data_IF_385460288271
#
_entry.id   IF_385460288271
#
_cell.length_a   1.000
_cell.length_b   1.000
_cell.length_c   1.000
_cell.angle_alpha   90.00
_cell.angle_beta   90.00
_cell.angle_gamma   90.00
#
_symmetry.space_group_name_H-M   'P 1'
#
loop_
_entity.id
_entity.type
_entity.pdbx_description
1 polymer ?
#
# COMPACT_ATOMS: atom_id res chain seq x y z
N UNK A 1 24.27 -4.85 -4.25
CA UNK A 1 22.57 -4.57 -4.37
C UNK A 1 22.31 -3.69 -3.00
N UNK A 2 21.41 -2.64 -2.97
CA UNK A 2 20.76 -1.46 -2.26
C UNK A 2 19.85 -2.60 -1.62
N UNK A 3 19.99 -2.06 -0.04
CA UNK A 3 19.23 -3.09 0.67
C UNK A 3 17.94 -2.40 0.34
N UNK A 4 16.82 -3.82 0.73
CA UNK A 4 15.36 -2.86 0.81
C UNK A 4 14.71 -2.22 1.49
N UNK A 5 15.81 -1.76 3.04
CA UNK A 5 15.69 -1.27 3.93
C UNK A 5 15.97 0.07 3.22
N UNK A 6 17.05 0.53 2.50
CA UNK A 6 17.48 2.12 1.93
C UNK A 6 16.25 2.22 0.70
N UNK A 7 15.86 1.44 0.04
CA UNK A 7 14.93 1.78 -0.93
C UNK A 7 13.30 2.19 -0.10
N UNK A 8 12.62 1.50 0.63
CA UNK A 8 12.08 2.39 2.03
C UNK A 8 12.18 3.60 2.13
N UNK A 9 13.43 3.74 2.63
CA UNK A 9 13.87 5.04 3.29
C UNK A 9 13.82 6.07 1.68
N UNK A 10 14.10 5.44 0.55
CA UNK A 10 14.83 6.59 -0.37
C UNK A 10 12.74 7.26 -0.89
N UNK A 11 11.98 5.59 -0.99
CA UNK A 11 10.87 6.18 -1.25
C UNK A 11 10.16 6.70 -0.16
N UNK A 12 10.15 6.98 1.31
CA UNK A 12 9.59 7.57 1.53
C UNK A 12 10.29 9.47 1.98
N UNK A 13 11.57 9.23 1.42
CA UNK A 13 11.75 10.71 0.69
C UNK A 13 10.99 11.50 -0.31
N UNK A 14 10.95 10.42 -1.42
CA UNK A 14 10.26 10.62 -2.92
C UNK A 14 8.66 10.99 -2.27
N UNK A 15 7.86 10.34 -1.34
CA UNK A 15 7.08 10.29 -1.18
C UNK A 15 6.44 11.78 -0.31
N UNK A 16 7.49 11.89 0.55
CA UNK A 16 7.98 13.11 0.95
C UNK A 16 7.59 14.52 0.07
N UNK A 17 8.45 14.59 -0.71
CA UNK A 17 8.29 15.74 -2.11
C UNK A 17 6.70 15.77 -2.79
N UNK A 18 6.42 14.49 -2.97
CA UNK A 18 4.87 14.47 -3.68
C UNK A 18 3.83 15.21 -2.56
N UNK A 19 3.46 15.03 -1.36
CA UNK A 19 2.48 15.19 -0.51
C UNK A 19 2.86 16.93 -0.22
N UNK A 20 4.25 17.14 0.02
CA UNK A 20 4.41 18.41 0.04
C UNK A 20 4.08 19.15 -0.83
N UNK A 21 4.26 19.06 -2.00
CA UNK A 21 4.09 19.73 -3.38
C UNK A 21 2.67 19.94 -3.12
N UNK A 22 1.81 18.89 -3.21
CA UNK A 22 0.51 18.90 -3.23
C UNK A 22 -0.47 19.74 -1.95
N UNK A 23 0.22 19.80 -1.14
CA UNK A 23 -0.34 20.72 0.56
C UNK A 23 0.17 22.41 -0.14
N UNK A 24 1.64 22.38 -0.73
CA UNK A 24 1.82 23.62 -1.22
C UNK A 24 1.12 24.25 -2.38
N UNK A 25 0.35 23.42 -2.95
CA UNK A 25 -0.38 23.84 -4.15
C UNK A 25 -1.34 24.47 -3.79
N UNK A 26 -2.12 23.49 -2.54
CA UNK A 26 -3.28 23.29 -2.04
C UNK A 26 -3.30 24.51 -1.18
N UNK A 27 -2.16 25.55 -0.44
CA UNK A 27 -1.94 26.34 0.46
C UNK A 27 -2.24 27.53 -0.95
N UNK A 28 -1.66 27.29 -1.77
CA UNK A 28 -1.48 28.97 -2.35
C UNK A 28 -2.69 29.06 -3.24
N UNK A 29 -3.57 28.41 -3.47
CA UNK A 29 -5.01 27.87 -3.96
C UNK A 29 -5.87 28.38 -2.74
N UNK A 30 -5.63 28.11 -1.25
CA UNK A 30 -6.51 28.63 -0.46
C UNK A 30 -6.54 30.13 -0.08
N UNK A 31 -5.06 30.39 0.11
CA UNK A 31 -4.51 31.92 -0.27
C UNK A 31 -4.97 32.68 -1.14
N UNK A 32 -5.02 32.33 -2.82
CA UNK A 32 -6.13 33.46 -3.31
C UNK A 32 -7.55 33.50 -3.64
N UNK A 33 -8.10 32.23 -2.88
CA UNK A 33 -9.32 32.74 -2.50
C UNK A 33 -9.85 33.32 -0.86
N UNK A 34 -8.74 33.50 -0.23
CA UNK A 34 -9.35 33.58 1.47
C UNK A 34 -8.66 35.76 0.90
N UNK A 35 -8.04 35.93 0.44
CA UNK A 35 -7.42 37.60 0.41
C UNK A 35 -6.49 38.00 1.47
N UNK A 36 -5.64 39.10 1.52
CA UNK A 36 -4.56 38.59 2.61
C UNK A 36 -4.83 39.09 4.18
N UNK A 37 -5.85 39.76 4.73
CA UNK A 37 -6.47 40.11 5.86
C UNK A 37 -6.38 38.64 6.89
N UNK A 38 -6.19 37.44 6.55
CA UNK A 38 -6.44 35.96 7.37
C UNK A 38 -4.92 35.17 6.54
N UNK A 39 -4.04 35.72 6.44
CA UNK A 39 -3.03 34.95 5.89
C UNK A 39 -2.32 33.66 6.83
N UNK A 40 -1.98 34.36 8.23
CA UNK A 40 -1.72 33.49 9.61
C UNK A 40 -2.59 32.41 9.54
N UNK A 41 -4.14 32.43 9.64
CA UNK A 41 -5.19 31.69 9.07
C UNK A 41 -5.09 30.19 8.27
N UNK A 42 -4.44 31.03 7.03
CA UNK A 42 -4.35 29.82 6.18
C UNK A 42 -3.00 28.62 6.88
N UNK A 43 -1.94 29.10 7.03
CA UNK A 43 -0.95 28.14 7.71
C UNK A 43 -1.26 27.83 8.78
N UNK A 44 -2.23 28.07 9.89
CA UNK A 44 -2.82 27.23 10.66
C UNK A 44 -3.30 25.70 10.56
N UNK A 45 -4.41 26.41 9.05
CA UNK A 45 -5.02 25.17 8.56
C UNK A 45 -4.86 24.10 7.53
N UNK A 46 -3.11 24.26 7.79
CA UNK A 46 -2.23 23.80 6.89
C UNK A 46 -1.51 22.46 7.88
N UNK A 47 -1.67 23.01 9.22
CA UNK A 47 -0.99 22.25 9.96
C UNK A 47 -1.81 20.76 9.89
N UNK A 48 -3.61 21.18 10.13
CA UNK A 48 -4.16 20.45 10.53
C UNK A 48 -4.54 19.56 8.99
N UNK A 49 -4.53 20.14 7.84
CA UNK A 49 -4.81 19.74 6.74
C UNK A 49 -3.53 18.70 6.34
N UNK A 50 -2.32 18.74 6.54
CA UNK A 50 -1.21 17.82 6.37
C UNK A 50 -1.31 16.07 6.50
N UNK A 51 -2.09 15.89 8.16
CA UNK A 51 -1.89 14.37 8.49
C UNK A 51 -3.08 14.36 7.53
N UNK A 52 -4.54 14.82 7.41
CA UNK A 52 -5.41 14.35 6.69
C UNK A 52 -5.05 14.27 4.75
N UNK A 53 -4.64 15.12 4.65
CA UNK A 53 -4.13 14.86 3.04
C UNK A 53 -3.47 13.77 3.01
N UNK A 54 -2.22 13.73 3.90
CA UNK A 54 -1.01 12.54 3.79
C UNK A 54 -1.83 11.30 3.90
N UNK A 55 -2.91 10.78 5.23
CA UNK A 55 -3.41 9.69 5.41
C UNK A 55 -4.15 8.89 3.67
N UNK A 56 -4.71 10.46 3.97
CA UNK A 56 -5.49 9.88 2.24
C UNK A 56 -4.58 9.84 0.73
N UNK A 57 -4.06 10.55 0.60
CA UNK A 57 -2.77 10.17 -0.43
C UNK A 57 -2.16 8.52 0.31
N UNK A 58 -1.70 8.15 0.95
CA UNK A 58 -1.26 7.11 0.91
C UNK A 58 -2.33 5.55 1.34
N UNK A 59 -3.28 6.09 2.00
CA UNK A 59 -4.38 4.87 1.98
C UNK A 59 -5.25 4.57 0.42
N UNK A 60 -5.23 5.62 0.15
CA UNK A 60 -5.91 5.42 -1.31
C UNK A 60 -4.94 4.86 -1.98
N UNK A 61 -4.15 5.40 -2.10
CA UNK A 61 -2.68 4.78 -3.24
C UNK A 61 -2.18 3.47 -3.11
N UNK A 62 -1.89 3.08 -1.60
CA UNK A 62 -1.79 1.94 -1.17
C UNK A 62 -3.03 0.67 -1.34
N UNK A 63 -4.00 1.09 -1.56
CA UNK A 63 -5.35 0.42 -1.42
C UNK A 63 -5.26 0.19 -2.99
N UNK A 64 -5.50 0.88 -3.51
CA UNK A 64 -5.65 0.89 -5.36
C UNK A 64 -4.99 0.17 -6.18
N UNK A 65 -3.29 0.74 -5.51
CA UNK A 65 -2.77 0.21 -6.66
C UNK A 65 -1.35 -0.76 -6.27
N UNK A 66 -1.48 -0.84 -4.56
CA UNK A 66 -0.52 -1.69 -3.83
C UNK A 66 0.52 -0.48 -3.12
N UNK A 67 0.89 0.10 -3.90
CA UNK A 67 2.02 1.16 -3.73
C UNK A 67 1.93 2.69 -3.99
N UNK A 68 2.35 3.33 -3.32
CA UNK A 68 3.05 5.24 -3.66
C UNK A 68 3.07 5.09 -4.91
N UNK A 69 3.05 6.86 -5.09
CA UNK A 69 4.55 6.81 -6.32
C UNK A 69 5.71 6.85 -5.98
N UNK A 70 6.58 7.29 -4.47
CA UNK A 70 7.51 6.86 -4.23
C UNK A 70 7.82 5.89 -4.44
N UNK A 71 7.26 4.42 -3.89
CA UNK A 71 7.21 3.09 -3.55
C UNK A 71 7.61 2.76 -5.16
N UNK A 72 6.57 3.44 -5.54
CA UNK A 72 6.37 2.83 -7.57
C UNK A 72 7.53 3.24 -7.80
N UNK A 73 8.88 4.06 -7.92
CA UNK A 73 9.72 4.86 -8.51
C UNK A 73 10.62 3.67 -7.58
N UNK A 74 10.73 3.14 -7.14
CA UNK A 74 11.90 2.19 -6.60
C UNK A 74 11.32 0.32 -6.39
N UNK A 75 10.44 0.34 -7.53
CA UNK A 75 9.83 -1.42 -7.80
C UNK A 75 9.41 -2.19 -6.15
N UNK A 76 8.74 -1.46 -5.11
CA UNK A 76 8.56 -1.58 -4.14
C UNK A 76 7.08 -1.45 -4.25
N UNK A 77 6.26 -2.94 -3.63
CA UNK A 77 4.74 -3.03 -3.40
C UNK A 77 4.81 -3.52 -1.89
N UNK A 78 3.35 -3.42 -1.90
CA UNK A 78 2.35 -3.62 -0.17
C UNK A 78 1.85 -4.86 -0.74
N UNK A 79 1.96 -5.95 -0.23
CA UNK A 79 1.33 -7.12 -0.07
C UNK A 79 0.45 -7.54 1.26
N UNK A 80 -0.97 -8.33 1.55
CA UNK A 80 -1.64 -8.27 2.66
C UNK A 80 -0.26 -9.88 2.95
N UNK A 81 -0.14 -9.81 4.44
CA UNK A 81 0.15 -11.50 4.50
C UNK A 81 -1.16 -11.86 5.63
N UNK A 82 -2.54 -11.61 5.22
CA UNK A 82 -3.45 -12.04 6.00
C UNK A 82 -3.87 -12.70 5.86
N UNK A 83 -4.37 -14.13 5.97
CA UNK A 83 -4.39 -15.48 5.75
C UNK A 83 -5.48 -15.68 4.68
N UNK A 84 -6.22 -14.88 4.60
CA UNK A 84 -7.39 -14.85 3.62
C UNK A 84 -7.24 -13.90 2.11
N UNK A 85 -6.13 -13.15 2.66
CA UNK A 85 -5.89 -11.98 1.46
C UNK A 85 -4.13 -11.95 0.99
N UNK A 86 -3.59 -13.41 1.02
CA UNK A 86 -2.33 -13.95 1.54
C UNK A 86 -1.51 -13.35 -0.09
N UNK A 87 -0.89 -12.70 -0.53
CA UNK A 87 0.27 -11.51 -1.93
C UNK A 87 -0.83 -11.24 -2.03
N UNK A 88 -2.06 -10.51 -1.91
CA UNK A 88 -3.27 -9.59 -2.94
C UNK A 88 -2.93 -8.09 -1.85
N UNK A 89 -3.60 -7.24 -3.06
CA UNK A 89 -3.77 -5.87 -2.15
C UNK A 89 -4.13 -5.58 -1.28
N UNK A 90 -3.86 -4.59 -0.01
CA UNK A 90 -4.10 -4.04 0.91
C UNK A 90 -5.37 -3.68 0.98
N UNK A 91 -6.68 -4.22 1.90
CA UNK A 91 -7.72 -3.45 1.96
C UNK A 91 -7.74 -2.11 3.18
N UNK A 92 -8.77 -1.42 2.62
CA UNK A 92 -8.93 -0.21 3.36
C UNK A 92 -8.39 0.10 4.95
N UNK A 93 -8.83 -0.91 5.43
CA UNK A 93 -8.49 -1.03 6.88
C UNK A 93 -7.25 -1.34 7.37
N UNK A 94 -6.84 -2.34 6.95
CA UNK A 94 -4.95 -2.34 6.83
C UNK A 94 -3.96 -1.58 6.33
N UNK A 95 -4.32 -0.62 5.09
CA UNK A 95 -3.91 0.53 4.83
C UNK A 95 -4.39 1.68 5.64
N UNK A 96 -5.24 1.85 6.63
CA UNK A 96 -5.27 2.83 7.33
C UNK A 96 -4.46 2.64 8.99
N UNK A 97 -4.72 1.43 9.55
CA UNK A 97 -3.82 1.26 10.54
C UNK A 97 -2.07 1.55 10.31
N UNK A 98 -2.00 1.07 9.47
CA UNK A 98 -0.18 0.94 8.78
C UNK A 98 0.12 1.99 8.73
N UNK A 99 -1.09 2.95 8.01
CA UNK A 99 -0.27 4.49 7.89
C UNK A 99 -0.48 5.79 9.24
N UNK A 100 -1.47 5.06 10.08
CA UNK A 100 -1.84 5.85 11.24
C UNK A 100 -0.09 6.51 11.90
N UNK A 101 0.90 5.45 12.11
CA UNK A 101 2.13 6.10 12.57
C UNK A 101 2.89 6.97 11.35
N UNK A 102 1.98 7.56 10.41
CA UNK A 102 2.46 8.27 9.65
C UNK A 102 1.71 9.76 9.91
N UNK A 103 0.92 9.76 10.83
CA UNK A 103 0.05 10.87 10.71
C UNK A 103 1.01 12.14 11.27
N UNK A 104 1.77 12.53 11.67
CA UNK A 104 2.75 13.40 11.82
C UNK A 104 4.73 13.31 12.32
N UNK A 105 4.50 12.30 11.32
CA UNK A 105 5.88 12.05 10.54
C UNK A 105 7.67 11.72 11.69
N UNK A 106 6.75 12.27 12.86
CA UNK A 106 7.86 11.74 14.23
C UNK A 106 7.71 10.25 14.86
N UNK A 107 6.13 9.91 14.31
CA UNK A 107 5.88 8.51 14.87
C UNK A 107 6.26 7.50 14.25
N UNK A 108 6.79 8.09 12.72
CA UNK A 108 7.75 7.36 12.16
C UNK A 108 9.36 6.57 12.28
N UNK A 109 9.80 7.73 13.34
CA UNK A 109 11.08 7.58 13.70
C UNK A 109 10.89 6.13 14.91
N UNK A 110 9.91 6.62 15.67
CA UNK A 110 9.83 5.95 16.66
C UNK A 110 9.16 4.61 16.61
N UNK A 111 8.40 4.25 15.48
CA UNK A 111 7.98 3.28 15.19
C UNK A 111 9.04 2.40 14.18
N UNK A 112 9.65 2.91 13.32
CA UNK A 112 11.58 2.16 13.08
C UNK A 112 11.82 1.67 14.47
N UNK A 113 12.04 2.41 15.33
CA UNK A 113 13.50 2.07 16.04
C UNK A 113 13.06 0.61 16.80
N UNK A 114 11.82 1.01 17.68
CA UNK A 114 11.07 0.12 18.81
C UNK A 114 10.61 -0.79 17.90
N UNK A 115 10.49 -1.01 16.10
CA UNK A 115 10.41 -2.18 15.36
C UNK A 115 11.60 -2.87 15.30
N UNK A 116 12.90 -2.25 15.31
CA UNK A 116 14.58 -2.75 15.23
C UNK A 116 14.29 -3.09 16.71
N UNK A 117 14.27 -2.54 17.98
CA UNK A 117 14.47 -3.46 18.82
C UNK A 117 14.04 -4.24 19.82
N UNK A 118 12.44 -4.32 19.21
CA UNK A 118 11.68 -5.92 19.45
C UNK A 118 11.77 -6.33 18.49
N UNK A 119 12.06 -6.73 17.94
CA UNK A 119 12.44 -7.70 16.42
C UNK A 119 13.72 -7.76 15.35
N UNK A 120 14.19 -8.88 15.07
CA UNK A 120 15.85 -8.92 14.08
C UNK A 120 14.72 -8.33 12.59
N UNK A 121 13.39 -7.99 12.47
CA UNK A 121 13.25 -7.92 10.63
C UNK A 121 13.05 -6.49 10.66
N UNK A 122 13.40 -6.03 9.58
CA UNK A 122 12.67 -4.56 8.35
C UNK A 122 11.88 -4.18 8.91
N UNK A 123 10.57 -4.45 9.46
CA UNK A 123 9.58 -4.49 9.63
C UNK A 123 8.81 -3.56 10.85
N UNK A 124 8.36 -2.44 10.34
CA UNK A 124 7.68 -1.37 11.37
C UNK A 124 6.58 -2.31 12.22
N UNK A 125 6.34 -1.70 13.16
CA UNK A 125 5.58 -2.72 14.11
C UNK A 125 4.02 -2.38 13.74
N UNK A 126 3.13 -1.39 13.16
CA UNK A 126 2.04 -1.00 12.69
C UNK A 126 1.96 -2.07 11.69
N UNK A 127 2.91 -1.83 10.98
CA UNK A 127 3.13 -3.23 9.43
C UNK A 127 3.08 -4.48 10.03
N UNK A 128 3.49 -5.16 11.18
CA UNK A 128 3.23 -6.60 12.18
C UNK A 128 1.80 -6.65 12.46
N UNK A 129 1.47 -5.52 12.72
CA UNK A 129 -0.23 -5.64 13.44
C UNK A 129 -1.32 -4.94 12.06
N UNK A 130 -1.09 -4.74 11.29
CA UNK A 130 -1.58 -4.66 9.96
C UNK A 130 -1.89 -5.87 9.09
N UNK A 131 -0.88 -6.78 9.34
CA UNK A 131 -0.61 -8.09 8.20
C UNK A 131 -0.31 -7.67 7.23
N UNK A 132 1.22 -6.94 6.91
CA UNK A 132 1.41 -6.39 5.61
C UNK A 132 2.85 -6.41 5.63
N UNK A 133 3.03 -6.48 3.92
CA UNK A 133 4.77 -7.16 3.80
C UNK A 133 5.49 -6.14 2.78
N UNK A 134 5.98 -5.61 2.55
CA UNK A 134 6.73 -5.07 1.32
C UNK A 134 7.71 -5.54 0.56
N UNK A 135 7.50 -5.81 -0.77
CA UNK A 135 7.96 -6.70 -1.25
C UNK A 135 8.71 -6.22 -2.87
N UNK A 136 9.68 -6.63 -3.41
CA UNK A 136 9.90 -6.12 -4.49
C UNK A 136 8.84 -6.21 -5.87
N UNK A 137 8.54 -5.82 -6.64
CA UNK A 137 7.15 -6.10 -7.49
C UNK A 137 7.18 -6.86 -8.26
N UNK A 138 8.40 -7.24 -9.01
CA UNK A 138 9.22 -8.24 -10.07
C UNK A 138 8.41 -9.64 -8.90
N UNK A 139 8.71 -9.59 -7.65
CA UNK A 139 8.42 -10.72 -6.98
C UNK A 139 6.74 -11.44 -6.46
N UNK A 140 6.09 -10.20 -6.21
CA UNK A 140 4.27 -9.65 -6.42
C UNK A 140 4.19 -10.10 -7.59
N UNK A 141 4.15 -9.67 -8.62
CA UNK A 141 4.19 -10.24 -10.35
C UNK A 141 4.11 -11.61 -10.28
N UNK A 142 5.60 -12.43 -10.31
CA UNK A 142 5.56 -13.75 -10.36
C UNK A 142 4.47 -14.19 -8.99
N UNK A 143 4.32 -14.10 -8.04
CA UNK A 143 3.20 -14.60 -7.93
C UNK A 143 2.06 -14.35 -7.74
N UNK A 144 1.60 -12.98 -8.35
CA UNK A 144 -0.21 -13.42 -9.03
C UNK A 144 -0.10 -14.40 -10.35
N UNK A 145 1.10 -14.34 -11.51
CA UNK A 145 1.22 -14.97 -12.61
C UNK A 145 1.06 -16.53 -12.11
N UNK A 146 1.55 -17.20 -11.13
CA UNK A 146 1.36 -19.28 -10.39
C UNK A 146 0.09 -18.89 -9.87
N UNK A 147 -0.68 -17.94 -9.58
CA UNK A 147 -1.68 -17.83 -9.00
C UNK A 147 -3.29 -18.32 -9.92
N UNK A 148 -2.66 -17.24 -11.11
CA UNK A 148 -3.80 -17.47 -12.45
C UNK A 148 -3.66 -18.61 -13.07
N UNK A 149 -2.10 -19.18 -13.41
CA UNK A 149 -1.91 -20.20 -13.67
C UNK A 149 -2.66 -21.73 -12.93
N UNK A 150 -2.34 -21.97 -12.00
CA UNK A 150 -3.28 -22.70 -10.54
C UNK A 150 -4.64 -22.53 -11.18
N UNK A 151 -5.29 -21.20 -11.10
CA UNK A 151 -6.45 -20.83 -11.70
C UNK A 151 -6.81 -21.46 -12.54
N UNK A 152 -6.34 -21.49 -14.17
CA UNK A 152 -6.32 -21.46 -14.83
C UNK A 152 -6.75 -23.36 -15.11
N UNK A 153 -5.83 -24.01 -14.56
CA UNK A 153 -5.42 -25.43 -14.39
C UNK A 153 -6.80 -26.18 -13.60
N UNK A 154 -7.52 -25.52 -12.77
CA UNK A 154 -8.13 -26.27 -11.83
C UNK A 154 -9.47 -25.67 -13.04
N UNK A 155 -10.11 -24.72 -13.30
CA UNK A 155 -11.13 -24.22 -14.29
C UNK A 155 -10.77 -25.55 -15.23
N UNK A 156 -9.36 -26.17 -16.38
CA UNK A 156 -9.83 -26.90 -17.53
C UNK A 156 -9.97 -28.27 -17.02
N UNK A 157 -9.51 -28.72 -15.53
CA UNK A 157 -9.82 -29.93 -14.80
C UNK A 157 -11.41 -29.96 -15.03
N UNK A 158 -11.93 -28.72 -14.02
CA UNK A 158 -13.11 -29.14 -13.95
C UNK A 158 -14.37 -29.55 -15.26
N UNK A 159 -14.38 -28.35 -16.26
CA UNK A 159 -14.69 -29.05 -17.49
C UNK A 159 -14.19 -29.89 -18.10
N UNK A 160 -13.29 -30.80 -18.26
CA UNK A 160 -13.00 -31.98 -17.96
C UNK A 160 -13.87 -32.92 -17.96
N UNK A 161 -13.94 -32.99 -16.07
CA UNK A 161 -14.46 -33.67 -15.40
C UNK A 161 -16.14 -33.75 -15.34
N UNK A 162 -16.38 -32.02 -16.04
CA UNK A 162 -18.10 -32.60 -16.39
C UNK A 162 -18.18 -33.04 -18.16
N UNK A 163 -17.45 -33.47 -18.89
CA UNK A 163 -17.58 -34.00 -19.99
C UNK A 163 -17.66 -35.52 -20.25
N UNK A 164 -16.98 -35.95 -19.49
CA UNK A 164 -16.59 -37.42 -19.19
C UNK A 164 -18.32 -37.59 -18.14
N UNK A 165 -18.97 -37.09 -17.27
CA UNK A 165 -19.73 -36.94 -16.63
C UNK A 165 -21.04 -37.02 -17.76
N UNK A 166 -21.21 -36.20 -18.96
CA UNK A 166 -21.78 -36.10 -19.38
C UNK A 166 -22.19 -36.88 -20.75
N UNK A 167 -20.95 -37.67 -21.23
CA UNK A 167 -20.90 -39.03 -21.98
C UNK A 167 -21.03 -40.13 -21.27
N UNK A 168 -20.84 -40.39 -20.16
CA UNK A 168 -21.00 -41.51 -19.31
C UNK A 168 -22.89 -41.49 -19.01
N UNK A 169 -23.02 -40.77 -19.16
CA UNK A 169 -25.14 -39.96 -18.99
C UNK A 169 -25.39 -40.91 -20.47
N UNK A 170 -24.59 -40.62 -21.60
CA UNK A 170 -25.56 -41.00 -23.17
C UNK A 170 -25.32 -42.86 -23.06
N UNK A 171 -24.31 -43.37 -22.40
CA UNK A 171 -23.96 -44.73 -22.75
C UNK A 171 -24.88 -45.49 -21.80
N UNK A 172 -25.94 -44.72 -21.05
CA UNK A 172 -26.54 -45.70 -20.04
C UNK A 172 -28.17 -46.10 -20.43
N UNK A 173 -28.38 -45.09 -22.09
CA UNK A 173 -29.71 -45.50 -22.37
C UNK A 173 -30.29 -46.06 -23.48
#
# INVERSE_FOLDING_TARGET
>A
MVSIFKKRILAYLADYFIVSAIIWISAQLLYFIILPLSGLFVYECLVILTPIVGIIYFVLLENKWGTTVGKHLLFLEVVSTDDYNYHERIPYKQAIIRNLSKIYWLPIIVDIIIGRLVGSSNERILGRYAKTKVILEEIARNSEEKKMEEVELKENKLEETNLEEVESSKDEL
#
